data_IF_864437628395
#
_entry.id   IF_864437628395
#
_cell.length_a   1.000
_cell.length_b   1.000
_cell.length_c   1.000
_cell.angle_alpha   90.00
_cell.angle_beta   90.00
_cell.angle_gamma   90.00
#
_symmetry.space_group_name_H-M   'P 1'
#
loop_
_entity.id
_entity.type
_entity.pdbx_description
1 polymer ?
#
# COMPACT_ATOMS: atom_id res chain seq x y z
N UNK A 1 8.76 -11.52 -5.95
CA UNK A 1 7.89 -12.39 -6.20
C UNK A 1 8.65 -13.24 -7.30
N UNK A 2 9.26 -12.86 -8.26
CA UNK A 2 10.05 -13.48 -8.87
C UNK A 2 11.37 -12.81 -9.15
N UNK A 3 12.89 -13.49 -9.47
CA UNK A 3 14.14 -12.86 -9.40
C UNK A 3 14.22 -12.22 -10.72
N UNK A 4 13.17 -12.07 -11.60
CA UNK A 4 13.57 -11.14 -12.88
C UNK A 4 11.96 -10.16 -13.13
N UNK A 5 11.71 -8.97 -12.76
CA UNK A 5 10.78 -8.13 -12.74
C UNK A 5 10.72 -7.38 -14.31
N UNK A 6 9.55 -8.05 -14.87
CA UNK A 6 9.17 -7.83 -16.37
C UNK A 6 8.23 -6.75 -16.02
N UNK A 7 8.00 -6.49 -14.76
CA UNK A 7 6.44 -5.05 -14.43
C UNK A 7 7.23 -3.97 -15.47
N UNK A 8 6.11 -3.70 -15.73
CA UNK A 8 6.62 -1.99 -16.19
C UNK A 8 6.95 -0.90 -15.63
N UNK A 9 6.29 -0.84 -14.02
CA UNK A 9 6.80 -0.22 -13.29
C UNK A 9 7.40 -0.48 -12.09
N UNK A 10 8.06 -1.70 -12.55
CA UNK A 10 8.91 -2.33 -11.84
C UNK A 10 8.43 -2.41 -10.34
N UNK A 11 7.26 -2.43 -10.05
CA UNK A 11 6.76 -2.64 -8.81
C UNK A 11 7.00 -4.20 -7.73
N UNK A 12 7.52 -3.92 -6.54
CA UNK A 12 8.48 -5.01 -5.84
C UNK A 12 7.15 -6.21 -5.17
N UNK A 13 6.44 -6.27 -5.67
CA UNK A 13 5.40 -7.69 -5.16
C UNK A 13 6.51 -8.64 -4.14
N UNK A 14 6.13 -8.95 -2.97
CA UNK A 14 6.94 -9.54 -2.24
C UNK A 14 5.96 -11.25 -2.49
N UNK A 15 6.07 -12.53 -1.56
CA UNK A 15 5.44 -13.61 -1.89
C UNK A 15 4.29 -12.79 -0.71
N UNK A 16 2.83 -13.43 -1.39
CA UNK A 16 1.76 -13.25 -0.48
C UNK A 16 1.59 -13.75 0.64
N UNK A 17 0.65 -13.07 1.51
CA UNK A 17 0.50 -13.57 2.98
C UNK A 17 -0.60 -13.45 3.35
N UNK A 18 -0.96 -14.50 4.59
CA UNK A 18 -1.86 -14.19 5.48
C UNK A 18 -1.82 -14.46 6.83
N UNK A 19 -1.80 -13.98 7.65
CA UNK A 19 -1.59 -14.22 9.60
C UNK A 19 -2.81 -15.07 9.65
N UNK A 20 -1.86 -15.81 10.35
CA UNK A 20 -2.38 -17.60 10.94
C UNK A 20 -3.50 -17.27 12.21
N UNK A 21 -2.94 -16.18 12.51
CA UNK A 21 -3.39 -16.07 14.20
C UNK A 21 -4.98 -15.38 13.74
N UNK A 22 -5.96 -15.58 14.84
CA UNK A 22 -7.27 -14.79 14.70
C UNK A 22 -8.24 -14.99 12.91
N UNK A 23 -7.55 -15.29 11.78
CA UNK A 23 -7.90 -15.25 10.68
C UNK A 23 -8.78 -16.21 10.11
N UNK A 24 -9.60 -16.42 9.31
CA UNK A 24 -10.45 -17.88 8.99
C UNK A 24 -9.55 -18.23 7.34
N UNK A 25 -10.65 -17.77 6.76
CA UNK A 25 -10.09 -18.22 5.17
C UNK A 25 -8.79 -17.04 4.61
N UNK A 26 -8.90 -15.83 5.20
CA UNK A 26 -7.77 -14.93 4.78
C UNK A 26 -8.49 -13.52 3.80
N UNK A 27 -9.35 -14.05 3.03
CA UNK A 27 -9.90 -12.98 2.28
C UNK A 27 -10.50 -11.88 2.51
N UNK A 28 -11.60 -12.13 3.53
CA UNK A 28 -12.58 -11.46 4.17
C UNK A 28 -11.80 -10.26 5.02
N UNK A 29 -12.56 -8.94 4.67
CA UNK A 29 -12.31 -7.59 5.19
C UNK A 29 -11.26 -7.80 6.69
N UNK A 30 -12.30 -8.17 7.82
CA UNK A 30 -11.52 -8.81 9.00
C UNK A 30 -10.35 -8.77 9.06
N UNK A 31 -10.33 -10.08 8.23
CA UNK A 31 -8.67 -11.30 7.90
C UNK A 31 -7.52 -10.56 7.30
N UNK A 32 -8.07 -9.99 6.49
CA UNK A 32 -6.94 -9.12 5.98
C UNK A 32 -6.72 -7.80 6.51
N UNK A 33 -7.25 -6.79 7.15
CA UNK A 33 -7.23 -5.96 8.42
C UNK A 33 -6.36 -6.76 9.28
N UNK A 34 -6.71 -7.99 9.88
CA UNK A 34 -5.73 -8.18 10.89
C UNK A 34 -4.06 -8.19 10.34
N UNK A 35 -3.92 -9.41 9.04
CA UNK A 35 -2.93 -9.15 8.15
C UNK A 35 -1.86 -8.42 7.70
N UNK A 36 -3.00 -6.70 8.17
CA UNK A 36 -2.31 -5.89 7.65
C UNK A 36 -1.92 -5.25 8.78
N UNK A 37 -2.09 -5.47 9.75
CA UNK A 37 -1.68 -4.88 11.12
C UNK A 37 -0.86 -5.74 11.49
N UNK A 38 -0.70 -6.84 11.50
CA UNK A 38 0.67 -7.69 11.79
C UNK A 38 1.89 -7.25 11.01
N UNK A 39 1.62 -7.34 9.65
CA UNK A 39 2.94 -6.89 8.52
C UNK A 39 3.19 -5.46 9.15
N UNK A 40 2.43 -4.77 9.69
CA UNK A 40 2.70 -3.33 10.32
C UNK A 40 3.59 -3.16 11.74
N UNK A 41 3.77 -4.06 12.57
CA UNK A 41 4.05 -4.34 13.86
C UNK A 41 5.13 -4.96 14.13
N UNK A 42 5.86 -4.44 14.29
CA UNK A 42 7.42 -4.34 15.10
C UNK A 42 7.96 -5.84 15.55
N UNK A 43 6.72 -6.68 16.23
CA UNK A 43 6.80 -7.75 16.64
C UNK A 43 6.81 -8.75 16.59
N UNK A 44 6.63 -8.93 15.03
CA UNK A 44 5.82 -9.82 14.07
C UNK A 44 6.88 -10.60 13.71
N UNK A 45 6.61 -12.08 13.64
CA UNK A 45 7.84 -12.49 13.28
C UNK A 45 7.50 -13.70 11.92
N UNK A 46 8.58 -14.19 11.18
CA UNK A 46 8.18 -14.63 9.84
C UNK A 46 6.99 -15.91 9.82
N UNK A 47 7.03 -16.52 10.43
CA UNK A 47 6.03 -18.03 11.12
C UNK A 47 4.95 -17.60 11.55
N UNK A 48 4.23 -16.11 11.98
CA UNK A 48 2.85 -15.66 11.98
C UNK A 48 2.52 -15.92 11.11
N UNK A 49 2.82 -15.82 9.94
CA UNK A 49 2.15 -15.68 8.41
C UNK A 49 2.20 -16.75 7.59
N UNK A 50 1.04 -17.23 6.72
CA UNK A 50 1.17 -18.61 6.00
C UNK A 50 1.49 -17.55 4.32
N UNK A 51 1.79 -18.42 3.59
CA UNK A 51 2.75 -18.05 2.21
C UNK A 51 2.17 -19.57 1.44
N UNK A 52 1.26 -19.12 0.23
CA UNK A 52 0.60 -17.97 -0.15
C UNK A 52 -0.03 -17.38 0.95
N UNK A 53 -0.89 -16.13 0.69
CA UNK A 53 -2.03 -15.84 0.95
C UNK A 53 -2.70 -14.24 0.51
N UNK A 54 -3.56 -13.57 1.07
CA UNK A 54 -4.56 -12.82 0.26
C UNK A 54 -4.18 -11.44 0.26
N UNK A 55 -3.13 -11.00 1.26
CA UNK A 55 -2.53 -9.52 1.49
C UNK A 55 -1.32 -9.75 0.27
N UNK A 56 -0.79 -8.62 -0.66
CA UNK A 56 0.11 -8.65 -1.49
C UNK A 56 1.37 -7.49 -0.91
N UNK A 57 2.34 -8.08 -0.24
CA UNK A 57 3.15 -6.97 0.36
C UNK A 57 3.79 -6.88 -1.11
N UNK A 58 4.15 -5.33 -0.71
CA UNK A 58 5.19 -4.48 -1.43
C UNK A 58 6.47 -3.69 -1.22
N UNK A 59 7.33 -4.14 -1.23
CA UNK A 59 8.84 -3.10 -0.53
C UNK A 59 8.98 -2.27 -1.26
N UNK A 60 8.86 -0.99 -0.69
CA UNK A 60 9.52 0.02 -0.80
C UNK A 60 10.96 0.47 -1.14
N UNK A 61 11.67 1.28 -2.27
CA UNK A 61 12.71 1.15 -1.87
C UNK A 61 13.04 2.40 -0.99
N UNK A 62 14.51 2.42 -0.33
CA UNK A 62 15.28 3.25 0.54
C UNK A 62 15.23 4.51 -0.20
N UNK A 63 15.03 5.77 0.27
CA UNK A 63 14.70 6.73 -0.01
C UNK A 63 13.49 6.92 -0.55
N UNK A 64 12.62 6.49 -0.73
CA UNK A 64 11.47 6.73 -0.62
C UNK A 64 10.93 7.30 -2.24
N UNK A 65 9.91 8.31 -1.96
CA UNK A 65 9.39 8.78 -3.16
C UNK A 65 10.33 9.69 -3.64
N UNK A 66 11.35 10.39 -3.27
CA UNK A 66 12.70 10.35 -3.88
C UNK A 66 13.96 9.88 -4.40
N UNK A 67 13.89 8.34 -4.36
CA UNK A 67 13.71 7.43 -5.16
C UNK A 67 13.41 6.52 -6.07
N UNK A 68 11.92 6.28 -6.00
CA UNK A 68 10.55 6.16 -6.43
C UNK A 68 9.34 7.03 -6.85
N UNK A 69 9.20 7.58 -7.53
CA UNK A 69 7.79 8.38 -7.52
C UNK A 69 6.93 7.39 -7.36
N UNK A 70 6.33 6.64 -6.91
CA UNK A 70 5.35 5.13 -6.60
C UNK A 70 4.18 5.58 -5.35
N UNK A 71 3.28 5.08 -5.56
CA UNK A 71 2.61 5.05 -4.31
C UNK A 71 2.67 4.18 -3.34
N UNK A 72 3.87 2.86 -3.51
CA UNK A 72 4.49 2.08 -2.72
C UNK A 72 5.27 2.67 -1.87
N UNK A 73 5.87 3.66 -2.38
CA UNK A 73 6.50 4.34 -1.44
C UNK A 73 6.28 5.44 -0.71
N UNK A 74 5.04 6.29 -1.44
CA UNK A 74 4.36 7.29 -1.39
C UNK A 74 3.44 6.51 0.53
N UNK A 75 3.26 5.69 0.48
CA UNK A 75 2.61 4.97 1.90
C UNK A 75 3.16 5.26 3.22
N UNK A 76 4.78 4.42 2.59
CA UNK A 76 5.56 4.39 3.44
C UNK A 76 6.10 5.73 3.98
N UNK A 77 6.41 6.56 3.08
CA UNK A 77 7.17 7.89 3.60
C UNK A 77 5.78 8.82 4.26
N UNK A 78 4.17 8.73 3.99
CA UNK A 78 3.27 9.25 4.73
C UNK A 78 3.08 8.79 6.16
N UNK A 79 3.18 7.40 6.41
CA UNK A 79 3.62 6.89 7.61
C UNK A 79 4.67 7.34 8.59
N UNK A 80 5.95 7.61 7.89
CA UNK A 80 7.28 7.95 8.92
C UNK A 80 7.08 9.38 8.90
N UNK A 81 6.43 10.84 7.97
CA UNK A 81 6.15 11.83 8.23
C UNK A 81 5.34 12.06 9.38
N UNK A 82 4.69 10.81 9.81
CA UNK A 82 3.35 10.87 10.90
C UNK A 82 3.55 10.18 12.17
N UNK A 83 4.89 9.65 12.27
CA UNK A 83 5.67 9.17 13.43
C UNK A 83 4.93 7.87 13.72
N UNK A 84 4.28 6.96 12.26
CA UNK A 84 3.96 5.93 12.26
C UNK A 84 4.82 4.46 12.28
N UNK A 85 4.35 3.33 12.31
CA UNK A 85 5.37 2.50 12.06
C UNK A 85 5.32 2.58 10.42
N UNK A 86 6.43 2.28 9.49
CA UNK A 86 7.06 2.61 7.98
C UNK A 86 6.08 1.17 7.08
N UNK A 87 4.60 1.36 7.12
CA UNK A 87 4.15 0.14 6.75
C UNK A 87 2.52 0.89 6.40
N UNK A 88 1.86 1.10 4.82
CA UNK A 88 0.79 1.37 4.72
C UNK A 88 0.41 0.56 3.91
N UNK A 89 -1.12 0.84 4.11
CA UNK A 89 -2.26 -0.42 3.35
C UNK A 89 -2.59 1.15 2.10
N UNK A 90 -2.58 0.20 0.66
CA UNK A 90 -3.59 0.89 -0.54
C UNK A 90 -3.88 0.05 -1.34
N UNK A 91 -4.83 0.77 -2.02
CA UNK A 91 -5.74 -0.14 -3.27
C UNK A 91 -6.12 0.72 -4.20
N UNK A 92 -5.80 0.52 -5.40
CA UNK A 92 -6.03 1.58 -6.52
C UNK A 92 -8.01 1.99 -6.31
N UNK A 93 -8.40 3.25 -6.91
CA UNK A 93 -10.07 3.21 -7.19
C UNK A 93 -10.02 3.14 -8.47
N UNK A 94 -11.13 2.11 -8.56
CA UNK A 94 -12.03 1.63 -9.87
C UNK A 94 -13.46 2.22 -9.98
N UNK A 95 -13.37 2.38 -11.19
CA UNK A 95 -15.04 3.15 -10.81
C UNK A 95 -16.34 2.27 -11.50
N UNK A 96 -16.90 1.92 -11.00
CA UNK A 96 -18.23 1.11 -10.83
C UNK A 96 -18.69 1.16 -12.17
N UNK A 97 -18.12 1.04 -13.28
CA UNK A 97 -18.93 0.85 -14.31
C UNK A 97 -18.59 -0.68 -15.04
N UNK A 98 -18.96 -0.67 -16.40
CA UNK A 98 -19.84 -2.37 -16.46
C UNK A 98 -18.02 -2.88 -17.25
N UNK A 99 -16.99 -1.69 -17.45
CA UNK A 99 -15.22 -2.15 -18.10
C UNK A 99 -15.22 -2.29 -17.14
N UNK A 100 -15.11 -1.44 -15.52
CA UNK A 100 -14.11 -1.40 -13.75
C UNK A 100 -13.06 -0.21 -14.51
N UNK A 101 -13.78 0.57 -15.48
CA UNK A 101 -12.37 1.37 -15.56
C UNK A 101 -11.45 2.13 -14.33
N UNK A 102 -10.14 2.61 -14.81
CA UNK A 102 -9.34 2.95 -13.80
C UNK A 102 -9.88 4.29 -13.30
N UNK A 103 -10.38 4.52 -11.88
CA UNK A 103 -11.00 5.99 -11.44
C UNK A 103 -9.62 7.20 -12.52
N UNK A 104 -9.82 8.42 -12.78
CA UNK A 104 -9.13 9.48 -12.99
C UNK A 104 -9.24 10.55 -12.29
N UNK A 105 -8.36 11.29 -12.65
CA UNK A 105 -8.15 12.71 -11.71
C UNK A 105 -9.46 13.16 -10.77
N UNK A 106 -11.06 13.51 -11.62
CA UNK A 106 -11.78 13.76 -10.90
C UNK A 106 -12.74 12.67 -10.55
N UNK A 107 -13.33 11.95 -10.73
CA UNK A 107 -13.16 10.51 -10.20
C UNK A 107 -12.38 10.71 -8.86
N UNK A 108 -11.21 10.40 -8.42
CA UNK A 108 -10.92 10.42 -7.47
C UNK A 108 -11.16 11.65 -6.16
N UNK A 109 -11.10 13.03 -7.07
CA UNK A 109 -11.72 14.09 -6.30
C UNK A 109 -12.81 13.70 -5.26
N UNK A 110 -14.14 13.51 -6.56
CA UNK A 110 -15.28 13.54 -6.19
C UNK A 110 -15.38 12.27 -5.16
N UNK A 111 -14.66 11.20 -5.19
CA UNK A 111 -14.58 10.12 -3.96
C UNK A 111 -13.89 10.74 -2.78
N UNK A 112 -13.13 11.35 -3.19
CA UNK A 112 -12.39 12.35 -1.79
C UNK A 112 -13.49 13.35 -1.34
N UNK A 113 -14.04 13.93 -1.78
CA UNK A 113 -15.40 14.54 -1.06
C UNK A 113 -16.45 14.05 -0.74
N UNK A 114 -16.72 12.63 -1.16
CA UNK A 114 -17.83 12.24 -0.91
C UNK A 114 -17.44 11.62 1.01
N UNK A 115 -16.31 11.11 0.95
CA UNK A 115 -15.86 10.77 2.19
C UNK A 115 -15.42 11.38 3.38
N UNK A 116 -14.88 12.48 2.75
CA UNK A 116 -14.02 13.58 3.83
C UNK A 116 -12.59 13.12 3.70
N UNK A 117 -11.90 12.54 2.80
CA UNK A 117 -10.69 11.82 2.59
C UNK A 117 -10.01 13.25 1.82
N UNK A 118 -8.52 13.55 2.67
CA UNK A 118 -7.51 14.36 1.83
C UNK A 118 -7.00 13.72 0.44
N UNK A 119 -6.99 14.45 -0.94
CA UNK A 119 -6.67 14.31 -1.82
C UNK A 119 -5.25 14.76 -2.13
N UNK A 120 -4.02 14.12 -2.42
CA UNK A 120 -2.76 15.06 -2.47
C UNK A 120 -2.18 13.98 -3.98
N UNK A 121 -1.01 14.64 -4.44
CA UNK A 121 -0.31 14.35 -5.55
C UNK A 121 1.32 13.24 -4.58
N UNK A 122 1.71 12.21 -5.46
CA UNK A 122 3.14 11.99 -5.44
C UNK A 122 4.16 13.12 -5.05
N UNK A 123 3.92 14.14 -6.61
CA UNK A 123 4.61 15.28 -6.54
C UNK A 123 4.98 15.76 -5.56
N UNK A 124 3.65 16.45 -4.88
CA UNK A 124 2.98 17.05 -3.81
C UNK A 124 3.91 16.62 -2.84
N UNK A 125 3.86 15.24 -1.81
CA UNK A 125 4.81 14.36 -0.93
C UNK A 125 6.28 14.90 -1.53
N UNK A 126 6.95 14.22 -2.48
CA UNK A 126 8.17 14.31 -3.08
C UNK A 126 8.97 16.10 -2.42
N UNK A 127 8.06 17.08 -3.20
CA UNK A 127 8.21 18.17 -3.10
C UNK A 127 8.73 18.81 -1.49
N UNK A 128 7.57 18.06 -0.56
CA UNK A 128 6.74 18.17 0.87
C UNK A 128 8.61 17.97 1.51
N UNK A 129 8.98 16.64 0.75
CA UNK A 129 10.03 15.69 1.49
C UNK A 129 11.59 16.54 1.32
N UNK A 130 11.63 17.09 0.16
CA UNK A 130 12.76 18.10 -0.05
C UNK A 130 12.51 19.16 0.49
N UNK A 131 11.96 20.05 1.19
CA UNK A 131 12.09 21.44 2.29
C UNK A 131 11.91 20.95 2.96
N UNK A 132 11.67 19.64 3.90
CA UNK A 132 11.87 19.18 5.27
C UNK A 132 12.17 17.96 5.98
N UNK A 133 13.29 17.25 5.23
CA UNK A 133 14.23 16.56 5.31
C UNK A 133 15.70 16.57 4.90
#
# INVERSE_FOLDING_TARGET
MVPDNQDRHRTAYTVTVDYRHGTSTGISAHDRSLTARALASPTSTPEDFSRPGHMVPLRAREGGVLTRKGHTESGVDLCLLTGQPPAGVLCELVNDDAQGTMARRDDCRAFADRWGIKMISVEMLAQFKRLHT
#
